data_IF_666511642613
#
_entry.id   IF_666511642613
#
_cell.length_a   1.000
_cell.length_b   1.000
_cell.length_c   1.000
_cell.angle_alpha   90.00
_cell.angle_beta   90.00
_cell.angle_gamma   90.00
#
_symmetry.space_group_name_H-M   'P 1'
#
loop_
_entity.id
_entity.type
_entity.pdbx_description
1 polymer ?
#
# COMPACT_ATOMS: atom_id res chain seq x y z
N UNK A 1 10.31 -26.11 -12.79
CA UNK A 1 10.58 -26.30 -11.32
C UNK A 1 9.18 -26.64 -10.65
N UNK A 2 9.01 -27.24 -9.69
CA UNK A 2 7.61 -27.62 -9.22
C UNK A 2 7.61 -26.10 -7.98
N UNK A 3 6.53 -25.21 -8.30
CA UNK A 3 6.69 -23.94 -7.65
C UNK A 3 6.46 -24.32 -5.75
N UNK A 4 7.02 -23.79 -5.29
CA UNK A 4 7.14 -23.67 -3.91
C UNK A 4 6.09 -22.82 -2.98
N UNK A 5 5.80 -21.53 -3.69
CA UNK A 5 4.72 -21.42 -2.87
C UNK A 5 3.96 -20.16 -3.61
N UNK A 6 2.71 -19.08 -3.66
CA UNK A 6 2.58 -18.08 -4.72
C UNK A 6 2.97 -17.01 -3.94
N UNK A 7 3.69 -17.08 -3.10
CA UNK A 7 4.71 -15.59 -2.53
C UNK A 7 5.51 -16.06 -1.52
N UNK A 8 6.92 -15.74 -1.81
CA UNK A 8 7.92 -15.60 -0.67
C UNK A 8 8.77 -14.51 0.08
N UNK A 9 9.01 -14.78 1.26
CA UNK A 9 9.38 -13.74 2.22
C UNK A 9 10.81 -14.08 2.35
N UNK A 10 11.58 -13.08 2.28
CA UNK A 10 13.13 -13.11 2.49
C UNK A 10 14.10 -12.22 3.42
N UNK A 11 13.14 -11.37 3.99
CA UNK A 11 13.41 -10.28 4.79
C UNK A 11 12.48 -9.98 5.41
N UNK A 12 12.52 -9.36 6.83
CA UNK A 12 11.26 -8.79 7.42
C UNK A 12 11.56 -8.01 8.81
N UNK A 13 11.01 -6.76 9.10
CA UNK A 13 11.14 -5.87 10.02
C UNK A 13 9.88 -6.40 11.13
N UNK A 14 10.91 -5.54 12.18
CA UNK A 14 9.33 -5.93 13.56
C UNK A 14 9.59 -4.59 13.73
N UNK A 15 8.76 -4.21 14.45
CA UNK A 15 8.07 -3.45 15.63
C UNK A 15 8.80 -3.49 17.35
N UNK A 16 8.45 -2.90 18.53
CA UNK A 16 9.01 -2.86 19.88
C UNK A 16 8.03 -4.40 20.43
N UNK A 17 6.66 -4.42 20.04
CA UNK A 17 5.46 -5.41 20.45
C UNK A 17 6.26 -7.02 19.40
N UNK A 18 7.46 -6.90 18.76
CA UNK A 18 7.48 -8.20 17.56
C UNK A 18 6.31 -8.21 16.80
N UNK A 19 5.65 -7.46 16.70
CA UNK A 19 5.04 -7.63 15.17
C UNK A 19 5.42 -6.90 13.67
N UNK A 20 4.44 -7.58 12.88
CA UNK A 20 5.72 -7.38 11.23
C UNK A 20 5.24 -6.58 10.79
N UNK A 21 6.24 -4.86 10.92
CA UNK A 21 6.25 -3.66 10.49
C UNK A 21 6.44 -3.86 8.74
N UNK A 22 7.18 -4.37 8.23
CA UNK A 22 7.31 -4.82 6.34
C UNK A 22 8.18 -5.84 6.85
N UNK A 23 7.51 -6.59 5.32
CA UNK A 23 8.35 -7.77 5.18
C UNK A 23 8.86 -8.09 3.62
N UNK A 24 9.81 -8.08 2.70
CA UNK A 24 10.34 -8.14 1.28
C UNK A 24 9.51 -9.35 0.79
N UNK A 25 8.27 -9.17 0.01
CA UNK A 25 7.83 -10.07 -0.83
C UNK A 25 8.00 -10.48 -2.12
N UNK A 26 8.45 -12.01 -2.47
CA UNK A 26 8.56 -12.27 -4.29
C UNK A 26 7.51 -12.98 -4.63
N UNK A 27 7.44 -12.85 -5.80
CA UNK A 27 6.57 -13.79 -6.62
C UNK A 27 7.02 -14.91 -6.89
N UNK A 28 7.46 -16.64 -7.18
CA UNK A 28 8.01 -17.10 -7.84
C UNK A 28 7.31 -16.68 -9.70
N UNK A 29 8.19 -16.55 -10.49
CA UNK A 29 7.86 -16.84 -11.58
C UNK A 29 8.50 -18.27 -12.11
N UNK A 30 8.14 -18.85 -13.37
CA UNK A 30 8.72 -19.90 -14.31
C UNK A 30 9.99 -19.64 -14.55
N UNK A 31 10.96 -18.47 -14.41
CA UNK A 31 11.98 -18.51 -14.84
C UNK A 31 13.12 -17.53 -14.00
N UNK A 32 12.24 -17.41 -12.43
CA UNK A 32 13.06 -17.50 -11.06
C UNK A 32 12.35 -16.42 -10.19
N UNK A 33 12.47 -15.77 -9.55
CA UNK A 33 12.23 -15.22 -8.33
C UNK A 33 12.26 -13.39 -8.48
N UNK A 34 10.69 -13.06 -8.04
CA UNK A 34 11.04 -11.48 -8.73
C UNK A 34 12.04 -10.94 -7.87
N UNK A 35 12.14 -9.72 -7.54
CA UNK A 35 12.95 -8.51 -7.25
C UNK A 35 12.54 -8.36 -5.95
N UNK A 36 11.38 -8.60 -5.75
CA UNK A 36 10.72 -8.26 -4.17
C UNK A 36 9.88 -6.99 -3.94
N UNK A 37 9.10 -6.93 -3.34
CA UNK A 37 7.92 -5.72 -2.95
C UNK A 37 7.55 -5.61 -1.51
N UNK A 38 7.68 -4.88 -0.27
CA UNK A 38 7.47 -4.17 1.00
C UNK A 38 5.75 -4.59 1.36
N UNK A 39 5.56 -5.43 1.92
CA UNK A 39 4.40 -5.79 2.10
C UNK A 39 4.21 -5.77 3.64
N UNK A 40 2.80 -5.19 4.25
CA UNK A 40 2.41 -5.35 5.60
C UNK A 40 1.70 -6.71 6.14
N UNK A 41 1.72 -6.50 7.47
CA UNK A 41 1.52 -8.19 8.02
C UNK A 41 -0.17 -8.30 7.70
N UNK A 42 -0.99 -6.97 7.65
CA UNK A 42 -2.44 -7.12 7.30
C UNK A 42 -2.53 -7.75 5.74
N UNK A 43 -1.99 -7.29 5.21
CA UNK A 43 -1.61 -7.82 3.74
C UNK A 43 -1.31 -9.39 3.43
N UNK A 44 -0.17 -9.68 4.89
CA UNK A 44 0.01 -11.15 4.48
C UNK A 44 -0.97 -12.03 4.85
N UNK A 45 -1.08 -11.75 5.89
CA UNK A 45 -2.33 -12.67 6.71
C UNK A 45 -3.71 -12.20 5.71
N UNK A 46 -4.66 -11.78 4.93
CA UNK A 46 -5.39 -11.13 4.07
C UNK A 46 -4.99 -11.96 3.10
N UNK A 47 -3.79 -12.70 2.24
CA UNK A 47 -3.33 -13.25 1.38
C UNK A 47 -3.48 -14.92 1.74
N UNK A 48 -3.01 -15.18 3.06
CA UNK A 48 -3.32 -16.52 3.51
C UNK A 48 -4.92 -17.03 3.79
N UNK A 49 -5.28 -16.02 4.24
CA UNK A 49 -6.78 -16.12 4.51
C UNK A 49 -7.31 -16.18 3.21
N UNK A 50 -7.67 -16.18 2.54
CA UNK A 50 -7.68 -16.10 0.93
C UNK A 50 -7.37 -17.38 0.56
N UNK A 51 -6.28 -18.10 0.76
CA UNK A 51 -5.82 -19.23 0.41
C UNK A 51 -4.72 -19.11 -0.51
N UNK A 52 -4.06 -18.50 -0.32
CA UNK A 52 -2.50 -18.13 -1.26
C UNK A 52 -1.26 -18.75 -0.15
N UNK A 53 -0.45 -19.06 -0.68
CA UNK A 53 0.44 -20.15 0.27
C UNK A 53 1.40 -19.00 0.38
N UNK A 54 2.05 -18.80 1.50
CA UNK A 54 3.73 -18.26 1.56
C UNK A 54 4.83 -19.24 2.25
N UNK A 55 6.07 -18.66 1.41
CA UNK A 55 7.36 -19.84 2.48
C UNK A 55 8.41 -18.64 2.57
N UNK A 56 9.38 -18.79 3.91
CA UNK A 56 10.55 -18.07 3.86
C UNK A 56 11.69 -18.70 2.87
N UNK A 57 12.32 -17.16 2.54
CA UNK A 57 13.78 -18.27 1.50
C UNK A 57 14.55 -17.22 2.22
N UNK A 58 16.01 -17.67 1.90
CA UNK A 58 16.81 -17.49 2.51
C UNK A 58 17.48 -17.48 1.25
N UNK A 59 18.67 -15.77 0.74
CA UNK A 59 19.56 -15.90 -0.16
C UNK A 59 21.32 -16.87 0.50
N UNK A 60 21.86 -17.65 -0.22
CA UNK A 60 22.76 -18.32 0.09
C UNK A 60 23.25 -18.23 -1.27
N UNK A 61 24.67 -16.76 -1.10
CA UNK A 61 25.59 -17.03 -1.83
C UNK A 61 25.31 -17.11 -3.48
N UNK A 62 24.52 -16.48 -4.24
CA UNK A 62 23.72 -16.79 -5.68
C UNK A 62 23.19 -17.32 -5.77
N UNK A 63 21.87 -18.25 -4.89
CA UNK A 63 21.14 -19.22 -5.05
C UNK A 63 19.84 -19.10 -3.56
N UNK A 64 18.79 -18.59 -4.03
CA UNK A 64 17.38 -19.19 -3.32
C UNK A 64 17.23 -19.94 -2.39
N UNK A 65 17.01 -20.54 -1.13
CA UNK A 65 16.57 -22.29 -0.26
C UNK A 65 15.52 -21.50 0.05
N UNK A 66 14.32 -22.56 0.01
CA UNK A 66 13.31 -22.92 0.63
C UNK A 66 13.23 -22.83 2.09
N UNK A 67 12.85 -21.88 2.45
CA UNK A 67 12.53 -21.92 3.97
C UNK A 67 11.23 -22.58 4.62
N UNK A 68 10.61 -22.33 5.80
CA UNK A 68 9.73 -22.79 6.05
C UNK A 68 8.03 -21.99 5.92
N UNK A 69 6.86 -22.94 5.62
CA UNK A 69 5.40 -22.46 5.27
C UNK A 69 5.40 -21.33 6.45
N UNK A 70 4.89 -20.26 5.77
CA UNK A 70 3.88 -19.36 6.74
C UNK A 70 2.55 -19.19 6.72
N UNK A 71 2.09 -19.11 7.89
CA UNK A 71 0.94 -19.08 8.21
C UNK A 71 -0.09 -18.14 9.37
N UNK A 72 -0.99 -17.90 9.29
CA UNK A 72 -1.33 -16.84 10.12
C UNK A 72 -2.73 -17.35 11.08
N UNK A 73 -2.78 -16.70 12.51
CA UNK A 73 -4.19 -16.97 13.41
C UNK A 73 -4.69 -16.03 13.84
N UNK A 74 -5.81 -16.17 14.25
CA UNK A 74 -6.44 -15.02 14.80
C UNK A 74 -6.42 -14.86 16.31
N UNK A 75 -6.07 -13.92 17.88
CA UNK A 75 -5.97 -13.96 18.91
C UNK A 75 -6.69 -12.94 18.86
N UNK A 76 -8.15 -12.50 19.47
CA UNK A 76 -8.64 -11.48 19.59
C UNK A 76 -9.28 -10.75 18.82
N UNK A 77 -9.29 -11.41 17.88
CA UNK A 77 -9.69 -10.80 16.37
C UNK A 77 -8.14 -10.17 15.83
N UNK A 78 -7.41 -10.16 16.46
CA UNK A 78 -6.12 -9.40 15.54
C UNK A 78 -5.35 -10.44 14.88
N UNK A 79 -4.89 -10.58 14.00
CA UNK A 79 -4.12 -11.39 12.80
C UNK A 79 -2.80 -11.16 13.41
N UNK A 80 -1.49 -12.67 13.69
CA UNK A 80 -0.66 -12.71 13.97
C UNK A 80 0.04 -14.02 12.70
N UNK A 81 1.08 -13.60 12.29
CA UNK A 81 1.92 -14.13 10.88
C UNK A 81 3.12 -14.98 11.69
N UNK A 82 3.75 -16.40 11.53
CA UNK A 82 4.16 -17.06 12.29
C UNK A 82 4.16 -18.18 11.43
N UNK A 83 5.90 -18.59 11.44
CA UNK A 83 5.79 -19.93 10.96
C UNK A 83 5.94 -21.61 11.95
N UNK A 84 5.72 -21.49 13.14
CA UNK A 84 5.46 -21.94 14.10
C UNK A 84 4.27 -22.18 14.41
N UNK A 85 3.81 -23.24 14.95
CA UNK A 85 2.66 -23.47 15.57
C UNK A 85 1.50 -22.76 17.02
N UNK A 86 2.49 -21.88 17.32
CA UNK A 86 2.40 -20.95 18.67
C UNK A 86 1.46 -20.24 18.90
N UNK A 87 0.60 -19.94 19.83
CA UNK A 87 -0.15 -19.39 19.45
C UNK A 87 -0.23 -17.71 20.86
N UNK A 88 0.15 -16.87 20.09
CA UNK A 88 1.27 -16.01 21.16
C UNK A 88 0.75 -14.85 20.18
N UNK A 89 0.87 -13.55 20.91
CA UNK A 89 0.55 -12.13 20.64
C UNK A 89 1.29 -11.49 19.96
N UNK A 90 2.25 -12.80 18.78
CA UNK A 90 3.73 -11.88 18.43
C UNK A 90 3.89 -12.49 17.41
N UNK A 91 4.26 -11.96 16.05
CA UNK A 91 5.18 -12.39 15.01
C UNK A 91 6.24 -13.09 14.95
N UNK A 92 6.42 -14.49 14.41
CA UNK A 92 7.69 -14.78 14.10
C UNK A 92 8.28 -15.84 12.43
N UNK A 93 8.76 -14.69 11.89
CA UNK A 93 9.16 -15.95 10.64
C UNK A 93 10.59 -16.42 10.79
N UNK A 94 10.60 -16.81 11.59
CA UNK A 94 11.99 -17.45 12.04
C UNK A 94 13.41 -16.50 11.81
N UNK A 95 14.76 -17.00 11.22
CA UNK A 95 15.96 -16.33 11.90
C UNK A 95 16.06 -15.95 10.00
N UNK A 96 15.18 -15.41 9.01
CA UNK A 96 15.58 -14.87 7.95
C UNK A 96 15.63 -13.00 7.99
N UNK A 97 16.50 -12.51 7.07
CA UNK A 97 17.20 -11.20 7.78
C UNK A 97 16.30 -10.44 7.87
N UNK A 98 16.82 -9.54 8.61
CA UNK A 98 15.94 -8.15 9.54
C UNK A 98 16.04 -7.06 8.22
N UNK A 99 15.25 -7.03 8.16
CA UNK A 99 15.05 -5.72 7.24
C UNK A 99 15.40 -4.14 7.97
N UNK A 100 16.71 -3.56 7.97
CA UNK A 100 16.84 -2.45 8.28
C UNK A 100 16.06 -1.47 7.85
N UNK A 101 15.07 -1.15 8.52
CA UNK A 101 14.76 0.01 7.96
C UNK A 101 15.23 1.43 9.18
N UNK A 102 15.44 2.79 8.06
CA UNK A 102 16.19 3.38 8.86
C UNK A 102 14.90 4.37 10.40
N UNK A 103 15.79 3.68 11.25
CA UNK A 103 15.24 3.88 12.79
C UNK A 103 15.28 5.63 12.17
N UNK A 104 13.87 6.31 12.31
CA UNK A 104 13.71 7.51 12.69
C UNK A 104 13.77 7.37 14.02
N UNK A 105 13.99 8.30 14.36
CA UNK A 105 14.13 8.57 16.29
C UNK A 105 12.70 8.88 16.42
N UNK A 106 12.06 7.71 17.37
CA UNK A 106 10.64 8.20 17.94
C UNK A 106 11.56 9.66 19.07
N UNK A 107 11.74 10.41 18.36
CA UNK A 107 11.74 12.18 19.35
C UNK A 107 10.41 11.42 20.07
N UNK A 108 10.42 11.30 21.33
CA UNK A 108 9.55 12.17 22.43
C UNK A 108 9.89 13.21 22.44
N UNK A 109 8.60 13.74 21.98
CA UNK A 109 8.12 15.03 21.83
C UNK A 109 8.90 15.95 20.93
N UNK A 110 7.89 16.37 20.26
CA UNK A 110 8.16 17.17 18.91
C UNK A 110 9.09 18.43 19.32
N UNK A 111 10.53 18.28 19.42
CA UNK A 111 10.84 19.96 19.42
C UNK A 111 10.00 21.14 19.00
N UNK A 112 10.49 22.29 19.86
CA UNK A 112 9.23 23.14 19.95
C UNK A 112 10.08 23.86 18.47
N UNK A 113 10.70 23.39 17.67
CA UNK A 113 11.51 23.84 16.72
C UNK A 113 10.43 23.26 15.62
N UNK A 114 10.50 21.75 15.62
CA UNK A 114 9.65 21.06 14.49
C UNK A 114 8.01 21.74 14.36
N UNK A 115 7.80 22.07 15.87
CA UNK A 115 6.56 22.45 15.79
C UNK A 115 6.15 23.50 14.51
N UNK A 116 7.49 24.66 15.45
CA UNK A 116 7.09 25.90 14.98
C UNK A 116 7.25 25.90 12.92
N UNK A 117 8.19 24.62 12.86
CA UNK A 117 8.15 24.72 11.15
C UNK A 117 6.71 24.10 10.13
N UNK A 118 6.22 23.33 11.32
CA UNK A 118 4.77 22.65 10.77
C UNK A 118 3.90 23.88 11.07
N UNK A 119 3.72 24.52 11.85
CA UNK A 119 2.37 25.31 11.98
C UNK A 119 3.04 26.64 10.40
N UNK A 120 4.57 27.49 10.83
CA UNK A 120 4.60 27.97 9.51
C UNK A 120 4.73 27.35 7.74
N UNK A 121 4.16 26.27 7.93
CA UNK A 121 4.05 25.23 6.65
C UNK A 121 2.83 25.73 6.50
N UNK A 122 1.99 25.01 7.57
CA UNK A 122 0.25 25.68 7.39
C UNK A 122 -0.39 26.69 7.36
N UNK A 123 0.45 27.94 7.68
CA UNK A 123 0.42 29.45 7.13
C UNK A 123 0.86 29.41 5.81
N UNK A 124 1.77 29.25 5.36
CA UNK A 124 2.37 28.92 3.80
C UNK A 124 1.30 28.68 3.23
N UNK A 125 0.56 27.17 3.56
CA UNK A 125 -0.49 26.48 2.62
C UNK A 125 -1.95 27.14 2.73
N UNK A 126 -2.36 27.48 3.85
CA UNK A 126 -3.41 28.48 3.77
C UNK A 126 -3.75 30.01 3.11
N UNK A 127 -1.89 30.31 2.82
CA UNK A 127 -1.55 31.30 2.50
C UNK A 127 -2.01 31.52 0.58
N UNK A 128 -1.75 30.17 0.30
CA UNK A 128 -1.57 29.44 -1.06
C UNK A 128 -3.14 29.66 -1.31
N UNK A 129 -4.39 28.56 -0.47
CA UNK A 129 -5.44 28.59 -0.46
C UNK A 129 -6.25 29.76 -0.58
N UNK A 130 -6.15 30.91 -1.87
CA UNK A 130 -7.51 31.81 -1.95
C UNK A 130 -8.69 31.32 -2.11
N UNK A 131 -9.55 32.00 -1.32
CA UNK A 131 -11.21 31.76 -1.02
C UNK A 131 -11.70 31.56 -2.49
N UNK A 132 -12.19 30.39 -2.65
CA UNK A 132 -13.60 29.93 -3.90
C UNK A 132 -14.36 29.05 -3.01
N UNK A 133 -14.89 29.91 -2.23
CA UNK A 133 -16.60 29.84 -1.68
C UNK A 133 -17.56 30.68 -1.54
N UNK A 134 -18.28 31.15 -2.10
CA UNK A 134 -19.07 32.26 -1.85
C UNK A 134 -19.75 31.48 -1.39
N UNK A 135 -20.08 32.59 -0.02
CA UNK A 135 -21.21 32.46 0.97
C UNK A 135 -22.60 31.68 0.78
N UNK A 136 -23.68 31.07 1.05
CA UNK A 136 -24.88 30.96 1.25
C UNK A 136 -25.58 32.40 1.58
N UNK A 137 -26.69 32.76 0.93
CA UNK A 137 -27.00 33.68 1.45
C UNK A 137 -28.12 33.41 2.80
N UNK A 138 -28.06 33.38 3.82
CA UNK A 138 -29.16 33.78 5.50
C UNK A 138 -30.45 34.58 4.27
N UNK A 139 -31.41 34.03 4.61
CA UNK A 139 -32.63 34.07 5.11
C UNK A 139 -34.53 33.15 4.57
N UNK A 140 -35.39 33.65 5.37
CA UNK A 140 -35.71 33.40 6.63
C UNK A 140 -36.61 32.13 6.69
N UNK A 141 -36.67 32.09 7.96
CA UNK A 141 -37.94 31.42 8.85
C UNK A 141 -39.28 31.07 8.30
N UNK A 142 -39.46 29.68 8.06
CA UNK A 142 -41.07 29.40 7.13
C UNK A 142 -41.43 27.71 7.84
N UNK A 143 -42.83 27.89 8.46
CA UNK A 143 -43.12 26.69 8.83
C UNK A 143 -43.21 25.21 8.07
N UNK A 144 -43.11 24.23 8.70
CA UNK A 144 -43.60 22.83 8.05
C UNK A 144 -45.36 23.33 7.59
N UNK A 145 -45.32 22.64 6.88
CA UNK A 145 -46.55 21.45 7.09
C UNK A 145 -46.70 19.92 6.44
N UNK A 146 -47.40 18.95 6.70
CA UNK A 146 -47.47 17.34 6.37
C UNK A 146 -48.48 17.11 5.12
N UNK A 147 -48.05 16.14 5.24
CA UNK A 147 -48.62 15.16 4.49
C UNK A 147 -49.61 15.78 2.84
N UNK A 148 -49.08 14.74 1.81
CA UNK A 148 -50.48 13.87 1.03
C UNK A 148 -49.13 13.38 -0.05
N UNK A 149 -49.74 11.58 0.55
CA UNK A 149 -50.21 10.96 -0.58
C UNK A 149 -50.52 11.39 -1.96
N UNK A 150 -49.65 11.05 -3.39
CA UNK A 150 -50.57 10.03 -4.20
C UNK A 150 -49.64 9.75 -5.03
N UNK A 151 -49.88 8.04 -5.57
CA UNK A 151 -49.65 7.67 -6.81
C UNK A 151 -48.18 7.44 -7.76
N UNK A 152 -47.84 6.40 -7.70
CA UNK A 152 -47.33 5.45 -8.77
C UNK A 152 -48.05 5.31 -9.54
N UNK A 153 -48.44 5.08 -11.10
CA UNK A 153 -46.85 4.39 -11.72
C UNK A 153 -46.71 4.57 -13.20
N UNK A 154 -45.56 4.60 -13.73
CA UNK A 154 -46.08 3.37 -15.37
C UNK A 154 -43.94 3.40 -15.57
N UNK A 155 -44.27 2.18 -16.09
CA UNK A 155 -43.38 1.44 -16.79
C UNK A 155 -42.88 1.89 -17.81
N UNK A 156 -41.69 2.09 -18.34
CA UNK A 156 -41.04 1.70 -19.86
C UNK A 156 -39.94 0.89 -19.89
N UNK A 157 -40.27 -0.56 -20.16
CA UNK A 157 -39.78 -1.39 -20.89
C UNK A 157 -38.20 -1.40 -20.63
N UNK A 158 -37.90 -2.57 -20.25
CA UNK A 158 -36.32 -3.15 -20.18
C UNK A 158 -36.26 -4.16 -21.46
N UNK A 159 -35.15 -3.74 -22.00
CA UNK A 159 -34.23 -4.87 -22.99
C UNK A 159 -33.65 -4.46 -24.40
N UNK A 160 -32.93 -5.03 -25.03
CA UNK A 160 -31.23 -4.71 -24.83
C UNK A 160 -30.42 -4.45 -26.06
N UNK A 161 -29.07 -3.93 -25.79
CA UNK A 161 -28.58 -3.76 -27.40
C UNK A 161 -26.74 -4.52 -27.12
N UNK A 162 -26.59 -5.36 -27.31
CA UNK A 162 -24.83 -5.74 -27.33
C UNK A 162 -24.05 -5.39 -28.22
N UNK A 163 -23.06 -4.02 -27.98
CA UNK A 163 -22.03 -4.22 -29.16
C UNK A 163 -20.43 -4.10 -28.41
N UNK A 164 -19.93 -5.52 -28.98
CA UNK A 164 -18.46 -5.43 -29.01
C UNK A 164 -17.57 -4.11 -28.76
N UNK A 165 -16.67 -4.40 -28.25
CA UNK A 165 -15.29 -4.34 -28.82
C UNK A 165 -14.36 -3.80 -27.65
N UNK A 166 -13.21 -4.82 -27.67
CA UNK A 166 -11.88 -5.17 -26.99
C UNK A 166 -11.43 -3.52 -26.67
N UNK A 167 -10.82 -3.23 -25.38
CA UNK A 167 -10.00 -1.69 -25.18
C UNK A 167 -8.88 -1.97 -26.16
N UNK A 168 -8.69 -1.16 -26.94
CA UNK A 168 -7.59 -0.62 -27.69
C UNK A 168 -6.39 -0.50 -26.36
N UNK A 169 -5.08 -1.05 -27.48
CA UNK A 169 -3.97 -1.04 -26.80
C UNK A 169 -3.64 0.48 -27.19
N UNK A 170 -4.05 1.44 -25.77
CA UNK A 170 -2.89 2.64 -25.59
C UNK A 170 -1.82 2.69 -25.35
N UNK A 171 -1.11 2.20 -26.65
CA UNK A 171 0.44 2.50 -25.89
C UNK A 171 0.81 3.84 -25.63
N UNK A 172 1.92 4.08 -24.76
CA UNK A 172 2.15 4.72 -23.57
C UNK A 172 3.41 4.94 -24.51
N UNK A 173 3.14 6.05 -25.32
CA UNK A 173 4.39 6.20 -26.31
C UNK A 173 4.89 7.71 -25.50
N UNK A 174 6.03 7.61 -24.51
CA UNK A 174 6.35 8.64 -23.91
C UNK A 174 6.78 10.26 -24.54
N UNK A 175 5.74 11.03 -24.01
CA UNK A 175 5.80 12.31 -24.70
C UNK A 175 7.52 12.43 -24.81
N UNK A 176 7.84 13.65 -25.88
CA UNK A 176 9.24 13.74 -26.28
C UNK A 176 9.48 14.72 -25.22
N UNK A 177 8.79 15.73 -24.64
CA UNK A 177 9.34 15.99 -23.03
C UNK A 177 9.56 15.74 -22.43
N UNK A 178 8.84 14.36 -22.24
CA UNK A 178 9.44 13.34 -20.36
C UNK A 178 10.75 12.63 -21.12
N UNK A 179 11.23 12.40 -21.80
CA UNK A 179 11.97 11.48 -22.60
C UNK A 179 13.34 12.85 -22.32
N UNK A 180 12.82 13.90 -22.61
CA UNK A 180 14.25 14.98 -22.43
C UNK A 180 14.60 15.70 -20.85
N UNK A 181 13.42 15.54 -20.36
CA UNK A 181 13.26 15.54 -18.83
C UNK A 181 13.83 14.26 -18.44
N UNK A 182 13.87 13.42 -18.35
CA UNK A 182 14.67 11.84 -18.17
C UNK A 182 15.75 12.26 -18.33
N UNK A 183 16.18 12.19 -19.84
CA UNK A 183 17.52 12.56 -20.08
C UNK A 183 18.49 13.41 -19.59
N UNK A 184 18.04 14.87 -19.11
CA UNK A 184 18.36 15.70 -18.55
C UNK A 184 18.71 15.05 -16.96
N UNK A 185 18.06 14.41 -15.94
CA UNK A 185 17.89 13.85 -14.91
C UNK A 185 19.42 13.07 -14.68
N UNK A 186 19.27 11.96 -15.92
CA UNK A 186 20.40 11.17 -15.98
C UNK A 186 22.07 11.73 -16.12
N UNK A 187 21.99 13.06 -16.53
CA UNK A 187 23.31 14.05 -16.91
C UNK A 187 23.23 14.50 -15.24
N UNK A 188 22.42 14.71 -15.02
CA UNK A 188 22.68 15.45 -13.29
C UNK A 188 23.33 14.36 -12.63
N UNK A 189 22.51 13.32 -12.59
CA UNK A 189 22.83 12.32 -11.48
C UNK A 189 24.81 11.97 -12.13
N UNK A 190 24.92 11.77 -13.36
CA UNK A 190 26.21 11.38 -13.37
C UNK A 190 27.21 12.75 -13.38
N UNK A 191 27.01 13.78 -13.34
CA UNK A 191 27.76 14.80 -12.70
C UNK A 191 28.26 14.68 -11.46
N UNK A 192 27.35 14.21 -10.37
CA UNK A 192 27.50 13.89 -8.67
C UNK A 192 28.19 13.09 -8.62
N UNK A 193 28.06 11.99 -9.44
CA UNK A 193 28.84 10.59 -9.39
C UNK A 193 30.48 10.79 -9.51
N UNK A 194 30.67 11.70 -10.34
CA UNK A 194 32.15 12.42 -11.04
C UNK A 194 32.82 13.20 -10.10
N UNK A 195 32.22 13.50 -9.00
CA UNK A 195 32.93 14.57 -8.08
C UNK A 195 33.36 13.91 -6.64
#
# INVERSE_FOLDING_TARGET
MKKWADYLISEVSYDKNHLILRAKRHKELENGITKGNLVDRITISSDISNGLTYITIYDRISTWKKGNQIRFYRLDGEPYVRIDENKVNQDYLGDIPILETPRIPESDEATPEQLARLEELEKQIAKLELPSTPEPPKSPRGSLPMDTDEELPQELELAPEPVTKSPSEESDEATPEQLARLEELEKQIAELETK
#
